data_IF_466510838807
#
_entry.id   IF_466510838807
#
_cell.length_a   1.000
_cell.length_b   1.000
_cell.length_c   1.000
_cell.angle_alpha   90.00
_cell.angle_beta   90.00
_cell.angle_gamma   90.00
#
_symmetry.space_group_name_H-M   'P 1'
#
loop_
_entity.id
_entity.type
_entity.pdbx_description
1 polymer ?
#
# COMPACT_ATOMS: atom_id res chain seq x y z
N UNK A 1 1.83 -67.33 33.79
CA UNK A 1 1.01 -67.58 32.97
C UNK A 1 -0.33 -67.43 32.75
N UNK A 2 -1.08 -66.25 32.32
CA UNK A 2 -0.73 -65.94 30.65
C UNK A 2 -1.34 -64.86 30.13
N UNK A 3 -0.48 -64.07 29.22
CA UNK A 3 -0.55 -62.81 28.60
C UNK A 3 -2.11 -62.85 28.10
N UNK A 4 -2.69 -61.39 28.05
CA UNK A 4 -3.27 -60.85 26.77
C UNK A 4 -3.74 -59.57 26.56
N UNK A 5 -2.44 -59.45 25.61
CA UNK A 5 -2.65 -58.50 24.71
C UNK A 5 -3.15 -57.19 24.61
N UNK A 6 -2.76 -55.87 24.17
CA UNK A 6 -2.72 -54.43 22.96
C UNK A 6 -4.29 -54.23 23.17
N UNK A 7 -4.78 -53.20 22.61
CA UNK A 7 -3.99 -51.76 22.44
C UNK A 7 -4.94 -50.77 21.79
N UNK A 8 -4.77 -49.20 22.06
CA UNK A 8 -5.57 -48.78 20.85
C UNK A 8 -6.91 -48.43 21.37
N UNK A 9 -6.86 -46.76 22.05
CA UNK A 9 -7.57 -45.70 21.16
C UNK A 9 -7.42 -44.71 22.04
N UNK A 10 -5.53 -43.98 21.68
CA UNK A 10 -5.20 -42.86 22.15
C UNK A 10 -5.55 -42.74 21.01
N UNK A 11 -6.01 -42.00 20.25
CA UNK A 11 -6.17 -40.77 19.16
C UNK A 11 -7.42 -40.22 18.91
N UNK A 12 -7.41 -38.70 19.25
CA UNK A 12 -8.36 -38.29 18.34
C UNK A 12 -8.58 -36.99 18.90
N UNK A 13 -8.19 -35.87 19.15
CA UNK A 13 -8.03 -34.65 19.92
C UNK A 13 -7.52 -33.66 19.42
N UNK A 14 -6.08 -34.05 18.82
CA UNK A 14 -4.92 -32.99 18.65
C UNK A 14 -5.54 -31.41 17.76
N UNK A 15 -5.92 -31.79 16.28
CA UNK A 15 -6.30 -30.84 15.32
C UNK A 15 -6.82 -29.22 15.74
N UNK A 16 -8.14 -29.47 16.87
CA UNK A 16 -8.53 -28.22 17.18
C UNK A 16 -7.71 -27.22 17.86
N UNK A 17 -7.11 -27.77 18.43
CA UNK A 17 -6.04 -26.47 19.43
C UNK A 17 -5.07 -26.01 18.69
N UNK A 18 -4.29 -26.86 17.68
CA UNK A 18 -3.37 -26.33 16.67
C UNK A 18 -3.92 -25.55 15.58
N UNK A 19 -5.33 -25.38 15.19
CA UNK A 19 -5.90 -24.52 14.45
C UNK A 19 -6.52 -23.53 14.84
N UNK A 20 -6.39 -23.27 16.33
CA UNK A 20 -6.56 -22.38 17.23
C UNK A 20 -5.80 -21.31 17.38
N UNK A 21 -4.28 -22.35 17.90
CA UNK A 21 -2.71 -21.72 17.72
C UNK A 21 -2.60 -20.87 16.66
N UNK A 22 -2.78 -21.59 15.70
CA UNK A 22 -2.08 -21.22 13.99
C UNK A 22 -3.21 -19.84 13.71
N UNK A 23 -4.24 -19.46 13.98
CA UNK A 23 -4.94 -18.30 13.51
C UNK A 23 -4.74 -17.30 14.96
N UNK A 24 -4.42 -17.53 16.03
CA UNK A 24 -3.77 -16.31 17.35
C UNK A 24 -2.54 -16.24 16.45
N UNK A 25 -1.51 -16.68 16.31
CA UNK A 25 -0.26 -16.49 15.61
C UNK A 25 -0.75 -15.60 14.69
N UNK A 26 -1.44 -16.08 13.65
CA UNK A 26 -1.50 -15.31 12.45
C UNK A 26 -2.19 -13.33 13.05
N UNK A 27 -3.54 -13.52 13.27
CA UNK A 27 -3.54 -12.17 14.69
C UNK A 27 -2.59 -11.42 15.19
N UNK A 28 -1.52 -11.79 15.89
CA UNK A 28 -1.08 -11.23 16.59
C UNK A 28 -0.17 -10.83 15.62
N UNK A 29 0.67 -11.72 14.14
CA UNK A 29 1.34 -11.10 13.61
C UNK A 29 1.36 -9.77 13.06
N UNK A 30 -0.02 -9.98 12.14
CA UNK A 30 -0.95 -8.63 11.76
C UNK A 30 -1.37 -7.77 12.72
N UNK A 31 -1.21 -7.67 14.16
CA UNK A 31 -1.53 -6.78 14.82
C UNK A 31 -0.06 -5.71 15.28
N UNK A 32 0.85 -6.57 15.02
CA UNK A 32 2.45 -6.19 15.31
C UNK A 32 2.66 -4.84 14.11
N UNK A 33 2.68 -5.33 13.13
CA UNK A 33 3.03 -4.85 11.68
C UNK A 33 1.99 -3.90 11.86
N UNK A 34 0.43 -3.59 11.97
CA UNK A 34 -0.51 -2.91 12.37
C UNK A 34 0.11 -1.61 13.32
N UNK A 35 0.52 -1.91 14.26
CA UNK A 35 0.96 -0.96 15.53
C UNK A 35 2.59 -0.53 14.63
N UNK A 36 2.97 -0.88 14.30
CA UNK A 36 4.26 -0.45 13.57
C UNK A 36 4.14 0.33 12.42
N UNK A 37 3.16 0.66 11.63
CA UNK A 37 2.24 1.27 11.12
C UNK A 37 2.04 2.51 11.53
N UNK A 38 0.58 2.79 12.26
CA UNK A 38 -0.19 3.39 12.85
C UNK A 38 1.45 4.32 13.68
N UNK A 39 2.41 3.51 14.17
CA UNK A 39 3.70 4.49 15.03
C UNK A 39 3.88 5.56 13.82
N UNK A 40 4.02 5.30 12.80
CA UNK A 40 4.28 6.35 11.66
C UNK A 40 3.45 6.97 11.04
N UNK A 41 2.04 6.81 11.04
CA UNK A 41 0.99 7.49 10.20
C UNK A 41 -0.28 7.42 11.16
N UNK A 42 -1.15 8.34 11.39
CA UNK A 42 -2.52 8.59 12.17
C UNK A 42 -3.33 8.02 11.37
N UNK A 43 -3.67 7.38 10.22
CA UNK A 43 -4.96 7.18 9.45
C UNK A 43 -4.13 5.91 8.18
N UNK A 44 -5.14 5.12 9.04
CA UNK A 44 -4.47 3.69 8.29
C UNK A 44 -5.52 3.45 6.98
N UNK A 45 -5.21 3.57 5.95
CA UNK A 45 -5.65 2.90 4.77
C UNK A 45 -6.24 1.81 4.74
N UNK A 46 -7.00 1.46 3.39
CA UNK A 46 -7.05 -0.04 2.83
C UNK A 46 -5.81 -0.48 1.85
N UNK A 47 -5.16 0.46 1.78
CA UNK A 47 -4.28 0.39 1.38
C UNK A 47 -2.63 -0.38 2.02
N UNK A 48 -2.68 0.22 2.99
CA UNK A 48 -1.99 0.12 4.29
C UNK A 48 -2.45 -1.27 4.39
N UNK A 49 -3.20 -2.08 5.08
CA UNK A 49 -3.86 -3.04 5.39
C UNK A 49 -3.79 -4.09 4.14
N UNK A 50 -3.94 -3.68 3.16
CA UNK A 50 -3.41 -4.71 1.96
C UNK A 50 -2.23 -4.97 2.03
N UNK A 51 -0.95 -3.78 1.62
CA UNK A 51 0.12 -4.38 2.28
C UNK A 51 0.74 -5.11 2.96
N UNK A 52 0.06 -5.40 4.24
CA UNK A 52 0.29 -5.75 5.53
C UNK A 52 -0.24 -7.75 4.92
N UNK A 53 -0.89 -7.71 4.53
CA UNK A 53 -1.83 -8.76 4.15
C UNK A 53 -0.66 -9.28 2.90
N UNK A 54 -0.08 -8.77 2.15
CA UNK A 54 0.56 -8.90 0.71
C UNK A 54 1.64 -9.80 1.30
N UNK A 55 2.55 -9.09 2.55
CA UNK A 55 3.90 -9.70 3.20
C UNK A 55 3.70 -11.13 3.94
N UNK A 56 2.44 -11.03 4.38
CA UNK A 56 1.92 -12.13 5.48
C UNK A 56 1.20 -13.15 4.66
N UNK A 57 0.86 -12.92 3.29
CA UNK A 57 0.81 -14.00 2.23
C UNK A 57 1.58 -15.54 2.18
N UNK A 58 2.78 -15.27 3.15
CA UNK A 58 3.94 -16.32 2.60
C UNK A 58 3.53 -17.55 3.47
N UNK A 59 3.01 -16.83 4.94
CA UNK A 59 3.07 -17.68 6.17
C UNK A 59 1.61 -18.00 6.28
N UNK A 60 0.42 -17.35 5.88
CA UNK A 60 -0.91 -17.56 6.67
C UNK A 60 -1.22 -17.65 4.85
N UNK A 61 -2.62 -18.03 4.78
CA UNK A 61 -3.33 -18.18 3.51
C UNK A 61 -4.68 -16.88 4.17
N UNK A 62 -4.48 -16.07 2.59
CA UNK A 62 -5.12 -14.76 1.99
C UNK A 62 -6.20 -14.65 2.55
N UNK A 63 -6.91 -15.81 2.27
CA UNK A 63 -8.68 -15.97 2.57
C UNK A 63 -8.80 -15.87 4.37
N UNK A 64 -8.14 -16.22 5.06
CA UNK A 64 -7.98 -16.12 6.41
C UNK A 64 -7.68 -14.70 6.78
N UNK A 65 -6.24 -14.16 6.05
CA UNK A 65 -6.19 -12.69 6.21
C UNK A 65 -7.02 -11.65 6.23
N UNK A 66 -7.79 -12.09 4.95
CA UNK A 66 -8.51 -10.84 4.32
C UNK A 66 -9.88 -11.36 5.45
N UNK A 67 -10.18 -12.24 5.61
CA UNK A 67 -11.44 -12.13 6.54
C UNK A 67 -11.20 -11.60 8.09
N UNK A 68 -10.07 -12.14 8.51
CA UNK A 68 -9.64 -10.62 9.43
C UNK A 68 -9.82 -9.55 9.70
N UNK A 69 -8.72 -8.71 8.56
CA UNK A 69 -9.04 -7.89 8.22
C UNK A 69 -10.25 -7.08 8.11
N UNK A 70 -11.15 -7.50 7.46
CA UNK A 70 -12.45 -7.02 7.07
C UNK A 70 -12.62 -6.63 5.83
N UNK A 71 -11.43 -6.88 5.04
CA UNK A 71 -11.77 -6.23 3.82
C UNK A 71 -12.22 -7.15 2.79
N UNK A 72 -12.90 -7.22 1.67
CA UNK A 72 -13.39 -7.78 0.18
C UNK A 72 -12.48 -8.89 -0.30
N UNK A 73 -12.38 -9.60 -0.65
CA UNK A 73 -11.59 -10.25 -1.47
C UNK A 73 -11.00 -9.60 -2.71
N UNK A 74 -12.19 -8.97 -3.58
CA UNK A 74 -12.23 -8.22 -4.80
C UNK A 74 -11.29 -7.09 -4.49
N UNK A 75 -11.93 -6.68 -3.57
CA UNK A 75 -10.60 -5.33 -2.95
C UNK A 75 -9.62 -5.37 -2.64
N UNK A 76 -8.84 -6.57 -2.17
CA UNK A 76 -7.42 -6.92 -2.06
C UNK A 76 -6.98 -7.03 -3.09
N UNK A 77 -7.84 -7.68 -4.17
CA UNK A 77 -6.91 -7.80 -5.37
C UNK A 77 -6.91 -6.81 -6.56
N UNK A 78 -7.86 -5.83 -6.38
CA UNK A 78 -7.91 -4.76 -6.90
C UNK A 78 -6.22 -3.75 -6.34
N UNK A 79 -7.15 -3.61 -5.36
CA UNK A 79 -5.59 -2.51 -4.88
C UNK A 79 -4.19 -3.25 -4.86
N UNK A 80 -3.99 -4.76 -5.02
CA UNK A 80 -2.71 -5.44 -5.17
C UNK A 80 -2.34 -4.48 -6.65
N UNK A 81 -3.43 -5.19 -7.62
CA UNK A 81 -3.18 -4.35 -9.33
C UNK A 81 -2.93 -3.04 -9.24
N UNK A 82 -3.67 -1.91 -8.17
CA UNK A 82 -3.02 -0.80 -8.42
C UNK A 82 -2.11 -0.46 -8.15
N UNK A 83 -1.29 -0.82 -6.76
CA UNK A 83 -0.05 -0.93 -6.20
C UNK A 83 1.14 -1.15 -7.62
N UNK A 84 0.82 -2.21 -7.90
CA UNK A 84 1.54 -3.10 -8.84
C UNK A 84 1.98 -1.93 -10.47
N UNK A 85 0.56 -0.86 -11.06
CA UNK A 85 0.36 -0.14 -11.87
C UNK A 85 1.84 0.84 -12.29
N UNK A 86 2.57 0.88 -13.07
CA UNK A 86 3.23 1.88 -12.73
C UNK A 86 3.11 3.24 -13.14
N UNK A 87 3.44 4.21 -12.37
CA UNK A 87 3.10 5.64 -12.07
C UNK A 87 2.87 6.05 -14.03
N UNK A 88 1.71 6.32 -14.03
CA UNK A 88 1.95 6.80 -15.89
C UNK A 88 2.25 8.71 -15.83
N UNK A 89 1.99 8.98 -14.59
CA UNK A 89 2.34 10.39 -14.75
C UNK A 89 4.14 10.42 -14.00
N UNK A 90 4.60 9.45 -14.06
CA UNK A 90 6.28 9.51 -13.93
C UNK A 90 7.07 10.57 -14.32
N UNK A 91 7.20 9.90 -15.51
CA UNK A 91 7.95 11.31 -16.68
C UNK A 91 7.68 12.88 -16.43
N UNK A 92 6.47 13.04 -16.72
CA UNK A 92 5.82 14.13 -16.47
C UNK A 92 5.90 14.87 -14.95
N UNK A 93 6.26 14.03 -14.12
CA UNK A 93 7.06 14.37 -12.63
C UNK A 93 7.95 14.60 -12.32
N UNK A 94 8.94 14.31 -13.35
CA UNK A 94 10.51 14.57 -13.25
C UNK A 94 10.34 15.57 -13.63
N UNK A 95 9.64 15.85 -15.10
CA UNK A 95 10.37 16.64 -15.93
C UNK A 95 9.37 18.05 -15.57
N UNK A 96 8.39 17.98 -14.70
CA UNK A 96 7.38 19.10 -13.79
C UNK A 96 8.58 19.78 -13.09
N UNK A 97 9.22 18.61 -12.30
CA UNK A 97 10.33 18.90 -10.93
C UNK A 97 11.77 19.84 -11.98
N UNK A 98 12.47 19.32 -12.75
CA UNK A 98 13.44 19.61 -13.52
C UNK A 98 13.19 21.10 -13.55
N UNK A 99 11.96 21.54 -14.56
CA UNK A 99 11.61 22.68 -14.92
C UNK A 99 11.55 23.84 -13.44
N UNK A 100 10.44 22.90 -12.39
CA UNK A 100 10.78 23.71 -11.30
C UNK A 100 12.18 24.35 -10.98
N UNK A 101 12.93 23.27 -10.62
CA UNK A 101 14.34 23.74 -10.44
C UNK A 101 14.91 23.92 -10.90
N UNK A 102 14.99 23.94 -11.84
CA UNK A 102 15.80 24.81 -13.15
C UNK A 102 15.18 26.88 -12.89
N UNK A 103 14.47 26.77 -12.64
CA UNK A 103 13.73 27.80 -12.67
C UNK A 103 13.68 28.57 -10.86
N UNK A 104 13.97 28.42 -10.33
CA UNK A 104 14.54 28.18 -8.82
C UNK A 104 12.97 28.46 -8.04
N UNK A 105 11.99 27.19 -8.31
CA UNK A 105 10.80 27.60 -7.95
C UNK A 105 9.49 28.52 -8.40
N UNK A 106 10.51 29.52 -9.28
CA UNK A 106 9.82 30.89 -9.27
C UNK A 106 8.10 30.59 -10.23
N UNK A 107 8.47 29.50 -10.87
CA UNK A 107 7.33 29.22 -11.80
C UNK A 107 6.39 28.51 -11.15
N UNK A 108 5.08 28.85 -11.90
CA UNK A 108 3.74 28.13 -11.49
C UNK A 108 3.39 27.84 -12.54
N UNK A 109 2.14 26.43 -12.40
CA UNK A 109 1.84 25.61 -13.22
C UNK A 109 1.58 26.42 -14.53
N UNK A 110 1.19 27.45 -14.94
CA UNK A 110 1.19 27.99 -16.06
C UNK A 110 2.33 28.52 -17.00
N UNK A 111 3.29 28.74 -16.04
CA UNK A 111 4.88 28.69 -17.19
C UNK A 111 4.94 27.27 -17.31
N UNK A 112 5.40 26.50 -16.09
CA UNK A 112 5.56 25.47 -16.56
C UNK A 112 4.93 23.87 -17.60
N UNK A 113 3.50 24.56 -18.00
CA UNK A 113 2.74 24.24 -19.10
C UNK A 113 3.61 24.37 -20.30
N UNK A 114 3.97 25.80 -20.05
CA UNK A 114 4.80 26.71 -21.36
C UNK A 114 6.04 26.40 -21.38
N UNK A 115 6.42 25.71 -20.59
CA UNK A 115 7.83 24.86 -20.97
C UNK A 115 7.79 23.59 -21.46
N UNK A 116 6.74 22.99 -21.02
CA UNK A 116 6.70 21.64 -20.88
C UNK A 116 6.43 21.44 -22.67
N UNK A 117 5.28 22.62 -23.29
CA UNK A 117 5.23 22.67 -24.03
C UNK A 117 6.35 23.13 -25.35
N UNK A 118 7.22 24.01 -24.81
CA UNK A 118 8.87 23.99 -25.67
C UNK A 118 9.55 22.99 -25.78
N UNK A 119 9.21 21.69 -24.41
CA UNK A 119 10.38 20.36 -24.83
C UNK A 119 9.24 19.43 -25.43
N UNK A 120 8.20 19.91 -26.24
CA UNK A 120 7.39 19.15 -27.24
C UNK A 120 6.27 18.17 -26.32
N UNK A 121 6.30 18.25 -25.71
CA UNK A 121 5.13 17.82 -24.09
C UNK A 121 4.32 18.72 -24.18
N UNK A 122 3.00 18.47 -24.97
CA UNK A 122 1.82 19.31 -24.66
C UNK A 122 1.19 18.60 -23.86
N UNK A 123 0.64 18.81 -22.54
CA UNK A 123 0.10 18.42 -21.59
C UNK A 123 -1.11 19.07 -20.74
N UNK A 124 -2.36 18.94 -20.38
CA UNK A 124 -3.27 19.85 -20.21
C UNK A 124 -3.22 20.66 -18.77
N UNK A 125 -3.42 21.95 -18.83
CA UNK A 125 -3.17 22.88 -17.93
C UNK A 125 -2.94 22.39 -16.11
N UNK A 126 -4.96 21.65 -16.42
CA UNK A 126 -5.26 20.73 -15.10
C UNK A 126 -4.27 19.58 -14.49
N UNK A 127 -3.67 18.69 -15.75
CA UNK A 127 -2.90 17.87 -15.39
C UNK A 127 -1.73 18.50 -14.65
N UNK A 128 -1.21 19.32 -15.40
CA UNK A 128 0.22 19.88 -14.67
C UNK A 128 -0.64 20.51 -13.29
N UNK A 129 -1.15 21.00 -12.99
CA UNK A 129 -1.73 21.65 -12.02
C UNK A 129 -2.19 20.68 -10.74
N UNK A 130 -2.43 19.50 -11.21
CA UNK A 130 -2.79 18.68 -10.34
C UNK A 130 -1.43 17.58 -9.63
N UNK A 131 -0.43 17.63 -10.64
CA UNK A 131 0.57 16.83 -10.74
C UNK A 131 1.83 17.96 -9.55
N UNK A 132 1.75 19.17 -9.92
CA UNK A 132 2.09 20.26 -8.45
C UNK A 132 1.54 20.11 -7.10
N UNK A 133 0.31 19.68 -7.15
CA UNK A 133 -0.40 19.47 -6.01
C UNK A 133 0.20 17.96 -5.03
N UNK A 134 0.16 17.04 -6.10
CA UNK A 134 0.84 15.92 -5.83
C UNK A 134 2.06 16.02 -4.81
N UNK A 135 3.22 16.75 -5.46
CA UNK A 135 4.51 16.79 -5.29
C UNK A 135 4.90 17.71 -4.22
N UNK A 136 3.47 18.94 -4.10
CA UNK A 136 3.48 19.77 -2.95
C UNK A 136 4.27 20.87 -3.49
N UNK A 137 4.54 21.18 -4.47
CA UNK A 137 5.55 22.12 -5.00
C UNK A 137 4.36 23.22 -5.38
N UNK A 138 4.81 24.48 -4.94
CA UNK A 138 3.97 25.83 -5.27
C UNK A 138 5.38 26.88 -5.23
N UNK A 139 4.37 27.76 -6.36
CA UNK A 139 5.75 28.52 -6.99
C UNK A 139 5.96 30.20 -6.10
N UNK A 140 6.80 30.69 -5.64
CA UNK A 140 7.24 31.35 -4.74
C UNK A 140 6.88 32.76 -4.42
N UNK A 141 6.16 33.18 -6.09
CA UNK A 141 5.79 34.30 -6.83
C UNK A 141 4.36 34.36 -5.58
N UNK A 142 3.66 33.62 -5.05
CA UNK A 142 2.06 34.07 -4.63
C UNK A 142 2.53 35.49 -3.55
N UNK A 143 2.14 35.99 -4.31
CA UNK A 143 1.74 37.54 -3.12
C UNK A 143 1.18 37.03 -2.01
N UNK A 144 1.44 37.41 -1.56
CA UNK A 144 0.64 37.43 0.56
C UNK A 144 -0.30 38.71 -0.12
N UNK A 145 -1.64 38.21 -0.13
CA UNK A 145 -2.64 38.84 0.29
C UNK A 145 -2.81 39.34 1.59
#
# INVERSE_FOLDING_TARGET
MTSKSNNSKKQKTSVPLIANKRQQDMENDYLTKLELLMSKQENITNQDKAKIVYELRKQYPVTALVKYVNIPRSTYYNLLKQMSRPDKDADIKVEIQTIFDEHEGRYGYRRIREELAKRGQNVNHKKVLRIMKILGIKSSSSRKK
#
